data_IF_300639786888
#
_entry.id   IF_300639786888
#
_cell.length_a   1.000
_cell.length_b   1.000
_cell.length_c   1.000
_cell.angle_alpha   90.00
_cell.angle_beta   90.00
_cell.angle_gamma   90.00
#
_symmetry.space_group_name_H-M   'P 1'
#
loop_
_entity.id
_entity.type
_entity.pdbx_description
1 polymer ?
#
# COMPACT_ATOMS: atom_id res chain seq x y z
N UNK A 1 -3.10 13.31 -20.12
CA UNK A 1 -3.54 12.47 -19.33
C UNK A 1 -4.37 11.40 -19.24
N UNK A 2 -3.70 9.89 -19.63
CA UNK A 2 -5.09 8.99 -19.75
C UNK A 2 -4.84 8.27 -18.18
N UNK A 3 -6.11 7.98 -17.62
CA UNK A 3 -6.23 7.48 -16.51
C UNK A 3 -6.11 6.09 -16.64
N UNK A 4 -6.10 5.27 -15.69
CA UNK A 4 -6.02 3.72 -15.79
C UNK A 4 -7.65 3.51 -15.67
N UNK A 5 -8.30 2.85 -16.39
CA UNK A 5 -9.61 2.53 -16.08
C UNK A 5 -9.67 1.04 -15.48
N UNK A 6 -10.63 0.97 -14.86
CA UNK A 6 -10.77 -0.32 -13.92
C UNK A 6 -10.92 -1.91 -14.39
N UNK A 7 -10.99 -1.68 -15.97
CA UNK A 7 -10.24 -3.18 -16.56
C UNK A 7 -8.72 -2.85 -16.42
N UNK A 8 -8.08 -1.70 -16.47
CA UNK A 8 -6.67 -2.04 -16.58
C UNK A 8 -5.99 -2.22 -15.17
N UNK A 9 -7.32 -1.55 -14.46
CA UNK A 9 -6.93 -1.74 -12.70
C UNK A 9 -6.80 -3.47 -12.70
N UNK A 10 -7.80 -3.99 -12.72
CA UNK A 10 -7.70 -5.76 -13.19
C UNK A 10 -6.96 -6.11 -13.81
N UNK A 11 -6.33 -5.82 -14.66
CA UNK A 11 -5.15 -6.29 -15.47
C UNK A 11 -3.86 -6.21 -14.51
N UNK A 12 -3.58 -5.50 -14.23
CA UNK A 12 -2.55 -4.64 -13.29
C UNK A 12 -2.35 -5.72 -11.26
N UNK A 13 -3.73 -5.97 -11.34
CA UNK A 13 -3.82 -6.63 -10.02
C UNK A 13 -3.51 -8.45 -10.24
N UNK A 14 -3.97 -8.46 -11.74
CA UNK A 14 -4.23 -10.16 -12.22
C UNK A 14 -2.38 -10.47 -12.17
N UNK A 15 -1.47 -8.96 -12.71
CA UNK A 15 -0.01 -9.49 -12.71
C UNK A 15 0.60 -9.33 -11.78
N UNK A 16 0.46 -8.88 -10.73
CA UNK A 16 0.95 -8.91 -9.51
C UNK A 16 0.71 -10.13 -8.45
N UNK A 17 -0.47 -10.45 -8.94
CA UNK A 17 -0.60 -12.46 -8.70
C UNK A 17 -0.29 -13.33 -9.12
N UNK A 18 0.01 -13.12 -10.62
CA UNK A 18 0.92 -13.87 -11.25
C UNK A 18 2.10 -13.75 -10.90
N UNK A 19 2.53 -12.64 -10.94
CA UNK A 19 4.22 -12.36 -10.47
C UNK A 19 4.40 -13.21 -8.79
N UNK A 20 3.32 -12.65 -7.77
CA UNK A 20 3.67 -13.47 -6.71
C UNK A 20 3.61 -15.04 -6.77
N UNK A 21 2.80 -15.68 -7.46
CA UNK A 21 2.64 -17.09 -7.73
C UNK A 21 3.94 -18.15 -8.45
N UNK A 22 4.32 -17.37 -9.02
CA UNK A 22 5.46 -17.97 -9.86
C UNK A 22 7.04 -18.55 -8.95
N UNK A 23 7.57 -19.60 -9.21
CA UNK A 23 8.50 -20.20 -8.93
C UNK A 23 9.70 -19.46 -8.57
N UNK A 24 9.58 -18.38 -6.94
CA UNK A 24 10.40 -17.55 -6.65
C UNK A 24 11.05 -17.80 -5.36
N UNK A 25 12.14 -17.75 -5.06
CA UNK A 25 13.12 -17.71 -3.73
C UNK A 25 12.60 -16.25 -2.82
N UNK A 26 12.38 -17.01 -1.59
CA UNK A 26 11.81 -15.90 -0.61
C UNK A 26 12.08 -14.53 -0.68
N UNK A 27 13.60 -14.17 -0.84
CA UNK A 27 13.69 -12.84 -1.13
C UNK A 27 13.52 -11.90 -2.46
N UNK A 28 13.21 -12.67 -3.14
CA UNK A 28 12.32 -12.44 -4.59
C UNK A 28 11.00 -12.27 -4.52
N UNK A 29 10.17 -13.32 -3.73
CA UNK A 29 8.79 -12.78 -3.43
C UNK A 29 8.83 -11.36 -2.28
N UNK A 30 9.84 -11.46 -1.47
CA UNK A 30 9.71 -10.32 -0.92
C UNK A 30 9.98 -8.77 -1.31
N UNK A 31 10.88 -8.68 -2.10
CA UNK A 31 11.33 -8.02 -3.10
C UNK A 31 9.60 -7.11 -4.40
N UNK A 32 9.05 -8.54 -4.77
CA UNK A 32 7.81 -8.36 -5.43
C UNK A 32 7.06 -7.90 -4.23
N UNK A 33 6.50 -8.32 -3.10
CA UNK A 33 5.03 -7.30 -2.62
C UNK A 33 5.64 -6.39 -1.67
N UNK A 34 7.57 -5.91 -1.60
CA UNK A 34 7.70 -4.86 -1.07
C UNK A 34 7.24 -3.61 -2.65
N UNK A 35 7.14 -4.23 -3.84
CA UNK A 35 7.43 -3.72 -5.00
C UNK A 35 5.68 -3.32 -5.00
N UNK A 36 4.73 -4.29 -4.63
CA UNK A 36 3.34 -3.88 -4.63
C UNK A 36 2.81 -3.07 -3.89
N UNK A 37 3.41 -2.71 -2.50
CA UNK A 37 2.82 -1.46 -1.68
C UNK A 37 2.63 -0.39 -2.77
N UNK A 38 3.32 0.05 -3.52
CA UNK A 38 3.90 1.54 -4.67
C UNK A 38 2.37 1.53 -5.42
N UNK A 39 2.10 0.15 -5.67
CA UNK A 39 0.73 -0.42 -6.42
C UNK A 39 -0.33 0.04 -5.43
N UNK A 40 -0.66 -0.47 -4.50
CA UNK A 40 -1.63 -0.17 -3.43
C UNK A 40 -1.70 1.42 -2.59
N UNK A 41 -0.21 1.67 -2.46
CA UNK A 41 -0.18 2.86 -2.52
C UNK A 41 -0.88 4.39 -3.51
N UNK A 42 -0.54 3.53 -4.56
CA UNK A 42 -1.23 4.38 -5.78
C UNK A 42 -2.83 3.96 -5.96
N UNK A 43 -3.12 2.97 -5.36
CA UNK A 43 -4.68 2.54 -5.65
C UNK A 43 -5.43 3.13 -4.79
N UNK A 44 -5.40 3.05 -3.15
CA UNK A 44 -5.61 4.10 -2.16
C UNK A 44 -5.98 5.71 -2.26
N UNK A 45 -5.24 5.81 -3.05
CA UNK A 45 -5.30 7.61 -3.81
C UNK A 45 -6.01 7.96 -4.44
N UNK A 46 -6.27 6.70 -5.66
CA UNK A 46 -7.14 7.00 -6.45
C UNK A 46 -8.60 6.20 -6.30
N UNK A 47 -9.01 6.17 -4.97
CA UNK A 47 -10.14 4.91 -4.56
C UNK A 47 -10.62 3.64 -5.90
N UNK A 48 -9.49 3.47 -6.14
CA UNK A 48 -9.50 2.40 -6.89
C UNK A 48 -9.83 0.86 -6.39
N UNK A 49 -10.33 -0.36 -7.10
CA UNK A 49 -10.17 -1.47 -5.95
C UNK A 49 -10.57 -1.71 -5.25
N UNK A 50 -9.39 -2.36 -4.56
CA UNK A 50 -9.60 -2.71 -3.15
C UNK A 50 -10.19 -1.45 -1.58
N UNK A 51 -10.09 -0.46 -2.41
CA UNK A 51 -10.26 1.26 -1.37
C UNK A 51 -10.64 1.87 -2.24
N UNK A 52 -11.74 1.40 -3.07
CA UNK A 52 -13.16 2.27 -4.00
C UNK A 52 -14.28 2.54 -2.71
N UNK A 53 -14.33 4.01 -3.00
CA UNK A 53 -15.82 4.76 -2.08
C UNK A 53 -16.73 4.20 -2.41
N UNK A 54 -17.38 3.32 -2.90
CA UNK A 54 -18.29 2.74 -3.28
C UNK A 54 -18.20 0.99 -2.14
N UNK A 55 -17.36 0.76 -1.83
CA UNK A 55 -16.71 -0.08 -0.88
C UNK A 55 -17.55 -0.15 0.98
N UNK A 56 -17.87 -1.00 1.58
CA UNK A 56 -18.67 -0.78 2.32
C UNK A 56 -17.53 -0.40 3.54
N UNK A 57 -17.79 0.42 3.92
CA UNK A 57 -16.60 1.37 5.07
C UNK A 57 -15.84 0.41 6.21
N UNK A 58 -16.57 -1.06 6.55
CA UNK A 58 -15.96 -1.66 7.59
C UNK A 58 -14.77 -2.22 6.34
N UNK A 59 -15.23 -2.83 5.08
CA UNK A 59 -14.15 -3.44 4.24
C UNK A 59 -13.27 -2.50 3.82
N UNK A 60 -13.48 -1.29 3.11
CA UNK A 60 -12.07 -0.03 3.02
C UNK A 60 -11.21 -0.31 4.19
N UNK A 61 -11.51 -0.11 4.89
CA UNK A 61 -11.00 -0.24 6.70
C UNK A 61 -10.62 -1.30 7.06
N UNK A 62 -10.66 -2.80 6.38
CA UNK A 62 -10.06 -3.42 6.78
C UNK A 62 -9.02 -3.73 5.70
N UNK A 63 -9.07 -3.56 4.35
CA UNK A 63 -7.80 -3.14 3.33
C UNK A 63 -7.13 -2.15 4.10
N UNK A 64 -7.31 -0.99 4.12
CA UNK A 64 -6.28 -0.38 4.53
C UNK A 64 -4.94 -1.09 6.06
N UNK A 65 -6.30 -1.19 6.40
CA UNK A 65 -5.38 -2.05 7.57
C UNK A 65 -4.36 -3.11 7.53
N UNK A 66 -4.84 -4.10 6.73
CA UNK A 66 -3.86 -4.76 5.49
C UNK A 66 -2.35 -3.89 4.95
N UNK A 67 -2.80 -2.97 4.20
CA UNK A 67 -2.03 -1.81 3.71
C UNK A 67 -1.27 -1.59 4.93
N UNK A 68 -1.66 -1.31 6.42
CA UNK A 68 -0.48 -0.93 7.33
C UNK A 68 0.56 -1.85 7.74
N UNK A 69 -0.71 -3.32 8.08
CA UNK A 69 0.20 -4.39 8.19
C UNK A 69 1.27 -4.96 7.31
N UNK A 70 1.18 -4.73 6.18
CA UNK A 70 1.79 -5.32 5.29
C UNK A 70 3.25 -4.44 5.19
N UNK A 71 3.16 -2.99 5.45
CA UNK A 71 4.20 -2.11 4.78
C UNK A 71 5.45 -2.28 6.22
N UNK A 72 4.78 -2.69 7.71
CA UNK A 72 5.19 -2.77 8.89
C UNK A 72 5.66 -4.55 8.38
N UNK A 73 5.06 -5.20 8.09
CA UNK A 73 5.52 -6.68 8.23
C UNK A 73 7.07 -6.67 6.73
N UNK A 74 7.18 -6.09 5.90
CA UNK A 74 7.93 -5.87 5.19
C UNK A 74 9.52 -4.65 5.63
N UNK A 75 8.92 -4.63 6.71
CA UNK A 75 9.64 -3.51 6.88
C UNK A 75 10.33 -2.07 6.62
N UNK A 76 9.30 -1.98 5.95
CA UNK A 76 8.94 -0.54 5.53
C UNK A 76 9.07 0.51 6.73
N UNK A 77 9.90 1.18 6.81
CA UNK A 77 10.51 2.23 7.92
C UNK A 77 9.70 3.64 7.39
N UNK A 78 9.62 4.21 6.24
CA UNK A 78 10.06 5.72 5.59
C UNK A 78 8.94 5.49 4.61
N UNK A 79 8.01 6.59 4.63
CA UNK A 79 6.99 6.62 3.39
C UNK A 79 7.21 7.80 2.28
N UNK A 80 8.16 8.35 3.05
CA UNK A 80 8.36 10.14 1.76
C UNK A 80 9.79 10.05 1.97
N UNK A 81 10.38 10.75 0.60
CA UNK A 81 11.90 11.08 0.97
C UNK A 81 12.39 12.92 1.23
N UNK A 82 13.00 13.04 1.92
CA UNK A 82 13.54 14.27 2.40
C UNK A 82 13.22 15.28 3.50
N UNK A 83 12.75 14.80 4.28
CA UNK A 83 12.87 15.66 5.45
C UNK A 83 12.16 14.71 6.94
N UNK A 84 12.09 15.59 7.65
CA UNK A 84 11.13 15.44 9.40
C UNK A 84 9.89 14.91 8.85
N UNK A 85 8.92 14.35 9.73
CA UNK A 85 7.72 13.72 9.79
C UNK A 85 7.18 12.97 8.07
N UNK A 86 8.42 11.96 8.35
CA UNK A 86 8.26 10.82 7.17
C UNK A 86 8.14 9.05 7.49
N UNK A 87 8.73 9.48 8.95
CA UNK A 87 9.09 7.47 9.04
C UNK A 87 7.54 7.42 9.64
N UNK A 88 6.86 5.95 9.22
CA UNK A 88 6.04 5.12 9.71
C UNK A 88 5.40 5.32 11.22
N UNK A 89 4.48 5.78 11.38
CA UNK A 89 3.88 6.22 12.47
C UNK A 89 3.76 4.00 13.53
N UNK A 90 4.20 4.44 14.44
CA UNK A 90 3.87 2.95 15.33
C UNK A 90 2.26 2.86 15.69
N UNK A 91 0.98 3.62 15.30
CA UNK A 91 -0.26 3.74 15.77
C UNK A 91 -0.47 5.04 14.95
N UNK A 92 -0.55 4.66 13.72
CA UNK A 92 -1.24 5.61 12.39
C UNK A 92 -2.83 5.59 13.01
N UNK A 93 -3.69 6.95 12.26
CA UNK A 93 -4.78 6.83 12.50
C UNK A 93 -5.32 6.09 11.03
N UNK A 94 -5.69 5.15 10.96
CA UNK A 94 -6.61 3.93 9.75
C UNK A 94 -7.60 4.34 9.33
N UNK A 95 -8.19 5.71 9.48
CA UNK A 95 -9.33 6.88 9.26
C UNK A 95 -8.39 7.25 7.79
N UNK A 96 -7.30 7.95 7.75
CA UNK A 96 -6.51 8.70 7.15
C UNK A 96 -5.58 7.81 6.24
N UNK A 97 -5.24 8.72 5.26
CA UNK A 97 -4.28 7.69 3.86
C UNK A 97 -2.85 7.58 4.25
N UNK A 98 -2.38 7.09 4.00
CA UNK A 98 -0.94 6.49 3.90
C UNK A 98 -0.33 7.55 4.05
N UNK A 99 -0.13 8.86 3.55
CA UNK A 99 0.16 10.21 3.52
C UNK A 99 0.81 10.64 5.29
N UNK A 100 -0.62 10.40 6.00
CA UNK A 100 -0.76 11.07 6.90
C UNK A 100 -0.54 10.00 8.15
N UNK A 101 0.32 8.86 7.46
CA UNK A 101 0.58 8.04 8.74
C UNK A 101 2.26 8.03 9.08
N UNK A 102 2.55 9.63 9.11
CA UNK A 102 4.26 9.65 9.69
C UNK A 102 4.17 10.65 11.06
N UNK A 103 5.27 10.33 11.43
CA UNK A 103 5.74 10.99 12.90
C UNK A 103 7.23 11.32 12.24
N UNK A 104 8.14 12.08 13.06
CA UNK A 104 9.05 12.89 13.07
C UNK A 104 10.07 11.84 13.50
N UNK A 105 11.32 12.03 13.20
CA UNK A 105 12.30 10.70 13.36
C UNK A 105 12.62 10.78 14.73
N UNK A 106 12.27 11.72 15.92
CA UNK A 106 12.14 11.33 17.49
C UNK A 106 11.22 10.98 18.13
N UNK A 107 10.66 10.65 17.24
CA UNK A 107 8.87 10.04 18.02
C UNK A 107 8.94 8.63 17.12
N UNK A 108 9.80 7.78 16.76
CA UNK A 108 9.39 6.35 16.68
C UNK A 108 9.84 5.75 18.08
#
# INVERSE_FOLDING_TARGET
>A
MKFLTNKDVQYLDKLWEEAKSSDLQDWQLKNVRQSEISWRYWKIYNNASEFAIWQLPKDRKTEVKKLYDDMVSLGIKQIREGGEGQYLSNNPDLSENPREWTVEKNGI
#
